data_IF_758906627483
#
_entry.id   IF_758906627483
#
_cell.length_a   1.000
_cell.length_b   1.000
_cell.length_c   1.000
_cell.angle_alpha   90.00
_cell.angle_beta   90.00
_cell.angle_gamma   90.00
#
_symmetry.space_group_name_H-M   'P 1'
#
loop_
_entity.id
_entity.type
_entity.pdbx_description
1 polymer ?
#
# COMPACT_ATOMS: atom_id res chain seq x y z
N UNK A 1 4.75 25.59 21.31
CA UNK A 1 5.61 24.05 21.96
C UNK A 1 5.06 23.54 22.94
N UNK A 2 3.86 24.93 23.59
CA UNK A 2 2.93 24.70 24.71
C UNK A 2 2.21 23.36 24.65
N UNK A 3 1.70 23.33 23.43
CA UNK A 3 0.75 22.21 23.06
C UNK A 3 1.81 21.06 22.95
N UNK A 4 3.04 20.40 22.40
CA UNK A 4 3.37 19.45 22.65
C UNK A 4 3.73 18.77 23.95
N UNK A 5 3.80 19.41 25.16
CA UNK A 5 4.04 19.10 26.33
C UNK A 5 2.62 18.27 26.96
N UNK A 6 2.00 19.37 26.59
CA UNK A 6 0.05 18.96 26.97
C UNK A 6 -0.01 17.68 26.70
N UNK A 7 -0.15 17.50 25.23
CA UNK A 7 -0.29 16.31 24.65
C UNK A 7 0.63 15.13 24.92
N UNK A 8 1.72 15.07 25.42
CA UNK A 8 2.61 14.48 26.11
C UNK A 8 2.07 13.65 27.47
N UNK A 9 1.24 14.89 28.08
CA UNK A 9 0.67 14.09 29.63
C UNK A 9 -0.20 13.68 29.41
N UNK A 10 -1.06 14.00 27.97
CA UNK A 10 -2.74 13.09 28.20
C UNK A 10 -2.60 11.65 27.81
N UNK A 11 -3.35 11.30 28.52
CA UNK A 11 -3.00 9.84 28.34
C UNK A 11 -4.60 9.49 27.02
N UNK A 12 -5.26 10.49 26.31
CA UNK A 12 -6.22 9.82 25.28
C UNK A 12 -5.40 10.18 23.99
N UNK A 13 -4.37 11.14 24.28
CA UNK A 13 -3.39 11.26 22.69
C UNK A 13 -2.32 10.11 22.93
N UNK A 14 -2.37 9.28 23.64
CA UNK A 14 -1.40 8.12 23.46
C UNK A 14 -2.25 7.10 22.85
N UNK A 15 -3.52 7.18 23.58
CA UNK A 15 -4.15 5.78 22.98
C UNK A 15 -4.36 6.62 21.33
N UNK A 16 -5.08 7.64 21.10
CA UNK A 16 -5.08 7.87 19.52
C UNK A 16 -3.81 7.95 18.65
N UNK A 17 -2.69 8.28 19.51
CA UNK A 17 -1.29 7.60 18.83
C UNK A 17 -0.89 6.07 18.62
N UNK A 18 -1.42 5.77 19.21
CA UNK A 18 -1.47 3.75 19.51
C UNK A 18 -2.16 3.67 18.40
N UNK A 19 -3.29 3.97 18.29
CA UNK A 19 -4.61 3.51 17.38
C UNK A 19 -3.91 3.91 16.20
N UNK A 20 -3.62 4.92 15.55
CA UNK A 20 -3.24 5.74 14.33
C UNK A 20 -1.95 4.66 13.93
N UNK A 21 -0.89 4.75 14.96
CA UNK A 21 0.13 3.74 14.31
C UNK A 21 -0.58 2.22 13.88
N UNK A 22 -1.02 1.93 15.27
CA UNK A 22 -1.80 0.35 14.32
C UNK A 22 -2.43 0.39 13.23
N UNK A 23 -3.37 1.34 12.77
CA UNK A 23 -4.25 1.54 11.66
C UNK A 23 -2.95 1.75 10.66
N UNK A 24 -2.17 2.67 10.30
CA UNK A 24 -1.28 3.28 9.62
C UNK A 24 0.07 1.82 9.35
N UNK A 25 -0.08 0.99 10.00
CA UNK A 25 0.60 -0.03 10.17
C UNK A 25 0.37 -1.15 9.25
N UNK A 26 -1.22 -1.65 9.74
CA UNK A 26 -2.04 -1.89 8.53
C UNK A 26 -2.10 -1.84 7.71
N UNK A 27 -2.18 -0.25 7.39
CA UNK A 27 -2.77 -0.19 5.95
C UNK A 27 -1.36 -0.13 5.23
N UNK A 28 -0.49 0.50 5.73
CA UNK A 28 0.64 0.18 5.02
C UNK A 28 1.40 -1.04 4.80
N UNK A 29 1.00 -1.88 5.10
CA UNK A 29 1.45 -3.68 4.62
C UNK A 29 1.51 -3.54 3.45
N UNK A 30 0.07 -3.39 2.94
CA UNK A 30 -0.02 -3.48 1.72
C UNK A 30 0.69 -2.59 0.48
N UNK A 31 0.80 -1.15 1.14
CA UNK A 31 2.28 -0.16 0.32
C UNK A 31 3.60 -1.17 0.33
N UNK A 32 3.61 -1.55 1.41
CA UNK A 32 4.99 -2.17 2.01
C UNK A 32 5.27 -3.66 0.60
N UNK A 33 4.44 -4.72 0.43
CA UNK A 33 4.60 -5.66 -0.66
C UNK A 33 4.17 -4.58 -1.65
N UNK A 34 3.95 -3.94 -2.34
CA UNK A 34 4.19 -3.16 -3.44
C UNK A 34 5.42 -2.87 -3.79
N UNK A 35 6.20 -2.27 -2.30
CA UNK A 35 7.39 -1.92 -2.85
C UNK A 35 8.27 -2.81 -2.94
N UNK A 36 7.99 -4.00 -2.23
CA UNK A 36 8.78 -5.09 -2.53
C UNK A 36 8.93 -5.77 -3.92
N UNK A 37 6.81 -5.99 -4.47
CA UNK A 37 6.91 -6.64 -6.00
C UNK A 37 7.34 -6.02 -7.04
N UNK A 38 7.24 -4.20 -7.29
CA UNK A 38 8.21 -2.92 -7.91
C UNK A 38 9.76 -3.72 -7.42
N UNK A 39 10.28 -3.30 -6.46
CA UNK A 39 11.64 -3.74 -6.36
C UNK A 39 12.22 -4.98 -6.83
N UNK A 40 11.90 -5.91 -6.89
CA UNK A 40 11.89 -7.06 -7.68
C UNK A 40 11.98 -7.31 -9.35
N UNK A 41 11.36 -6.27 -9.75
CA UNK A 41 11.77 -5.97 -11.27
C UNK A 41 13.20 -5.85 -11.14
N UNK A 42 13.56 -4.89 -10.56
CA UNK A 42 14.87 -4.18 -10.79
C UNK A 42 15.76 -5.30 -10.53
N UNK A 43 17.36 -5.04 -10.91
CA UNK A 43 18.37 -6.03 -10.87
C UNK A 43 18.57 -6.20 -10.00
N UNK A 44 19.31 -7.09 -9.38
CA UNK A 44 19.45 -7.95 -8.06
C UNK A 44 20.38 -6.94 -7.07
N UNK A 45 21.37 -6.10 -7.73
CA UNK A 45 21.79 -5.48 -7.25
C UNK A 45 21.35 -3.95 -6.26
N UNK A 46 20.60 -3.67 -7.02
CA UNK A 46 19.66 -2.05 -7.35
C UNK A 46 18.28 -2.34 -6.15
N UNK A 47 17.53 -3.34 -5.92
CA UNK A 47 16.36 -3.78 -5.23
C UNK A 47 16.62 -2.84 -3.79
N UNK A 48 17.73 -3.21 -3.26
CA UNK A 48 17.53 -2.62 -1.74
C UNK A 48 17.35 -0.95 -1.52
N UNK A 49 18.32 -0.51 -2.53
CA UNK A 49 18.52 1.06 -3.47
C UNK A 49 16.92 1.22 -3.33
N UNK A 50 16.46 0.93 -4.09
CA UNK A 50 15.34 0.47 -4.58
C UNK A 50 14.04 1.18 -3.73
N UNK A 51 14.18 -0.28 -3.06
CA UNK A 51 13.27 -0.17 -1.52
C UNK A 51 13.36 1.00 -0.33
N UNK A 52 14.66 1.17 -0.17
CA UNK A 52 14.74 2.51 0.23
C UNK A 52 14.62 3.59 -0.23
N UNK A 53 15.54 4.32 -0.98
CA UNK A 53 14.94 5.22 -1.77
C UNK A 53 13.02 5.30 -1.71
N UNK A 54 12.44 4.67 -2.61
CA UNK A 54 11.20 4.29 -2.53
C UNK A 54 10.26 4.58 -1.05
N UNK A 55 10.61 3.60 -0.16
CA UNK A 55 10.22 3.89 1.30
C UNK A 55 10.55 5.52 1.80
N UNK A 56 11.42 5.95 1.81
CA UNK A 56 12.42 7.09 2.06
C UNK A 56 11.64 8.38 1.41
N UNK A 57 11.56 8.14 0.22
CA UNK A 57 10.85 9.10 -0.82
C UNK A 57 8.97 9.38 -0.48
N UNK A 58 8.30 8.09 -0.21
CA UNK A 58 7.17 7.45 0.06
C UNK A 58 6.99 8.84 1.47
N UNK A 59 7.85 8.54 2.27
CA UNK A 59 7.69 9.17 4.12
C UNK A 59 7.30 10.74 3.61
N UNK A 60 8.69 11.15 2.72
CA UNK A 60 8.70 12.73 2.21
C UNK A 60 7.57 12.96 1.73
N UNK A 61 7.01 12.12 0.97
CA UNK A 61 5.73 12.83 0.31
C UNK A 61 4.55 12.65 1.05
N UNK A 62 4.49 11.66 1.99
CA UNK A 62 3.43 11.36 3.08
C UNK A 62 3.42 12.82 4.41
N UNK A 63 4.47 13.13 4.61
CA UNK A 63 4.92 14.11 5.34
C UNK A 63 4.41 15.36 4.21
N UNK A 64 4.35 15.50 3.32
CA UNK A 64 4.50 16.50 2.65
C UNK A 64 3.14 16.98 2.80
N UNK A 65 2.60 15.51 2.22
CA UNK A 65 1.00 15.90 2.51
C UNK A 65 -0.02 16.05 3.53
N UNK A 66 1.25 15.62 5.05
CA UNK A 66 0.35 16.22 6.33
C UNK A 66 0.93 17.62 6.44
N UNK A 67 2.22 18.17 5.61
CA UNK A 67 1.95 19.92 6.23
C UNK A 67 1.27 20.42 5.35
N UNK A 68 0.58 20.10 3.91
CA UNK A 68 -0.50 20.99 2.89
C UNK A 68 -1.65 20.16 3.89
N UNK A 69 -2.05 19.44 4.51
CA UNK A 69 -3.73 18.84 5.13
C UNK A 69 -4.32 19.69 4.91
N UNK A 70 -4.79 21.00 5.36
CA UNK A 70 -5.80 21.87 4.90
C UNK A 70 -5.87 22.22 3.62
N UNK A 71 -4.97 22.02 2.50
CA UNK A 71 -5.56 21.88 1.07
C UNK A 71 -5.55 20.16 0.78
N UNK A 72 -5.18 19.71 1.53
CA UNK A 72 -6.02 18.22 1.24
C UNK A 72 -7.25 17.79 1.63
N UNK A 73 -7.86 18.99 2.76
CA UNK A 73 -9.21 18.53 3.29
C UNK A 73 -10.16 19.75 1.98
N UNK A 74 -9.46 20.53 1.68
CA UNK A 74 -10.02 21.24 0.38
C UNK A 74 -10.87 20.32 -0.87
N UNK A 75 -9.62 19.61 -1.00
CA UNK A 75 -10.08 18.29 -1.91
C UNK A 75 -10.90 17.38 -1.84
N UNK A 76 -11.74 17.19 -0.61
CA UNK A 76 -12.84 16.69 -0.37
C UNK A 76 -14.49 17.70 -0.60
N UNK A 77 -14.40 18.73 -0.76
CA UNK A 77 -15.16 19.99 -1.07
C UNK A 77 -15.76 19.59 -2.58
N UNK A 78 -16.90 19.19 -2.84
CA UNK A 78 -17.93 18.94 -3.78
C UNK A 78 -17.78 20.22 -5.30
N UNK A 79 -17.10 19.60 -6.29
CA UNK A 79 -16.71 20.68 -7.73
C UNK A 79 -17.95 20.37 -8.61
N UNK A 80 -18.70 19.32 -8.52
CA UNK A 80 -19.63 18.85 -9.60
C UNK A 80 -20.21 17.77 -8.87
N UNK A 81 -21.80 17.84 -9.47
CA UNK A 81 -22.60 16.82 -9.13
C UNK A 81 -23.15 15.92 -10.37
N UNK A 82 -23.01 14.72 -10.67
CA UNK A 82 -23.23 13.48 -11.81
C UNK A 82 -23.54 12.26 -10.98
N UNK A 83 -24.58 11.77 -11.62
CA UNK A 83 -25.52 11.05 -11.25
C UNK A 83 -25.83 10.50 -9.69
N UNK A 84 -26.58 12.12 -9.46
CA UNK A 84 -26.95 12.09 -8.29
C UNK A 84 -25.90 12.25 -6.80
N UNK A 85 -24.76 12.37 -7.42
CA UNK A 85 -23.26 12.05 -6.65
C UNK A 85 -22.84 13.17 -6.62
N UNK A 86 -22.21 13.86 -5.55
CA UNK A 86 -21.65 15.21 -5.49
C UNK A 86 -20.20 14.53 -5.83
N UNK A 87 -19.21 14.84 -6.73
CA UNK A 87 -18.01 14.45 -6.72
C UNK A 87 -17.11 15.57 -6.43
N UNK A 88 -16.13 15.51 -5.58
CA UNK A 88 -15.28 16.07 -4.75
C UNK A 88 -13.72 15.80 -5.45
N UNK A 89 -12.46 16.97 -6.05
CA UNK A 89 -11.34 16.16 -6.36
C UNK A 89 -11.29 15.26 -5.36
N UNK A 90 -10.59 14.83 -4.29
CA UNK A 90 -10.69 12.94 -3.66
C UNK A 90 -11.30 12.32 -4.34
N UNK A 91 -12.59 12.44 -4.83
CA UNK A 91 -13.19 11.64 -5.22
C UNK A 91 -12.62 10.85 -6.85
N UNK A 92 -12.29 11.93 -7.36
CA UNK A 92 -11.51 11.90 -8.79
C UNK A 92 -10.33 10.98 -8.62
N UNK A 93 -9.30 11.63 -7.60
CA UNK A 93 -8.02 10.90 -7.26
C UNK A 93 -8.62 9.42 -6.90
N UNK A 94 -9.24 9.34 -6.14
CA UNK A 94 -9.57 7.91 -4.89
C UNK A 94 -10.03 6.46 -6.10
N UNK A 95 -11.13 7.88 -7.36
CA UNK A 95 -11.12 6.62 -8.70
C UNK A 95 -10.60 6.37 -9.73
N UNK A 96 -9.52 7.47 -10.06
CA UNK A 96 -7.99 7.43 -10.76
C UNK A 96 -7.07 6.38 -10.27
N UNK A 97 -6.99 6.58 -8.86
CA UNK A 97 -5.64 5.72 -8.23
C UNK A 97 -6.47 4.02 -8.19
N UNK A 98 -7.67 3.96 -8.06
CA UNK A 98 -8.26 2.56 -8.04
C UNK A 98 -8.19 2.05 -9.22
N UNK A 99 -8.75 2.19 -10.52
CA UNK A 99 -8.11 2.11 -11.36
C UNK A 99 -7.12 1.91 -12.09
N UNK A 100 -6.36 2.87 -11.67
CA UNK A 100 -4.79 2.40 -11.86
C UNK A 100 -4.38 1.08 -11.03
N UNK A 101 -4.87 1.28 -9.67
CA UNK A 101 -4.17 -0.05 -9.00
C UNK A 101 -4.87 -1.70 -9.28
N UNK A 102 -6.35 -1.24 -10.30
CA UNK A 102 -6.88 -2.38 -10.63
C UNK A 102 -5.93 -3.02 -11.89
N UNK A 103 -5.71 -1.79 -12.65
CA UNK A 103 -5.19 -2.41 -13.74
C UNK A 103 -3.97 -2.81 -14.00
N UNK A 104 -3.08 -2.58 -12.75
CA UNK A 104 -2.03 -2.92 -12.52
C UNK A 104 -1.90 -4.23 -12.13
N UNK A 105 -2.69 -4.44 -11.00
CA UNK A 105 -2.94 -6.14 -10.71
C UNK A 105 -3.36 -6.77 -11.51
N UNK A 106 -4.05 -6.58 -12.20
CA UNK A 106 -4.70 -7.85 -13.20
C UNK A 106 -3.60 -7.62 -14.25
N UNK A 107 -2.63 -6.95 -14.82
CA UNK A 107 -1.84 -6.87 -15.57
C UNK A 107 -0.68 -7.79 -15.51
N UNK A 108 -0.35 -7.53 -13.86
CA UNK A 108 0.66 -8.49 -13.03
C UNK A 108 0.59 -9.72 -12.82
N UNK A 109 -0.46 -10.02 -12.68
CA UNK A 109 -1.16 -11.49 -12.46
C UNK A 109 -1.37 -11.99 -13.79
N UNK A 110 -2.03 -11.47 -14.47
CA UNK A 110 -1.94 -12.01 -16.11
C UNK A 110 -0.44 -12.43 -16.75
N UNK A 111 0.39 -11.53 -16.65
CA UNK A 111 1.81 -11.61 -16.74
C UNK A 111 2.39 -12.90 -15.92
N UNK A 112 2.45 -12.99 -14.75
CA UNK A 112 2.53 -13.97 -14.15
C UNK A 112 1.57 -15.71 -14.21
N UNK A 113 0.79 -15.44 -14.85
CA UNK A 113 -0.13 -16.69 -15.00
C UNK A 113 0.14 -17.63 -16.52
N UNK A 114 0.55 -16.64 -17.40
CA UNK A 114 0.89 -16.94 -18.69
C UNK A 114 2.00 -17.83 -18.55
N UNK A 115 2.11 -18.77 -18.60
CA UNK A 115 3.86 -19.99 -19.30
C UNK A 115 4.19 -18.95 -20.00
N UNK A 116 5.10 -19.00 -20.34
CA UNK A 116 6.04 -18.42 -21.60
C UNK A 116 5.84 -19.61 -22.28
N UNK A 117 4.83 -19.53 -23.22
CA UNK A 117 4.45 -20.12 -24.47
C UNK A 117 5.45 -20.03 -25.32
N UNK A 118 6.14 -21.67 -25.77
CA UNK A 118 6.99 -21.83 -26.40
C UNK A 118 7.38 -20.74 -28.02
N UNK A 119 7.67 -19.70 -27.66
CA UNK A 119 7.87 -19.30 -29.01
C UNK A 119 9.60 -18.68 -28.90
N UNK A 120 10.44 -19.33 -29.67
CA UNK A 120 11.28 -19.09 -29.78
C UNK A 120 11.20 -18.40 -31.22
N UNK A 121 10.99 -16.95 -31.28
CA UNK A 121 11.32 -16.20 -31.62
C UNK A 121 11.62 -14.90 -31.23
N UNK A 122 13.12 -14.74 -31.31
CA UNK A 122 14.11 -13.71 -30.96
C UNK A 122 13.20 -12.60 -30.09
N UNK A 123 12.85 -12.66 -28.98
CA UNK A 123 12.83 -11.50 -27.57
C UNK A 123 13.79 -11.70 -27.00
N UNK A 124 15.34 -11.25 -26.84
CA UNK A 124 16.12 -11.22 -26.07
C UNK A 124 16.14 -9.89 -25.91
N UNK A 125 14.41 -9.44 -25.20
CA UNK A 125 14.98 -8.16 -25.08
C UNK A 125 13.82 -7.59 -23.92
N UNK A 126 12.48 -8.65 -23.53
CA UNK A 126 11.53 -8.65 -22.89
C UNK A 126 11.93 -8.41 -21.24
N UNK A 127 12.79 -9.20 -20.78
CA UNK A 127 13.49 -8.88 -19.13
C UNK A 127 14.57 -7.79 -19.19
N UNK A 128 13.85 -6.34 -19.45
CA UNK A 128 14.49 -5.16 -19.54
C UNK A 128 14.34 -5.10 -18.57
N UNK A 129 15.00 -5.39 -16.85
CA UNK A 129 15.12 -4.88 -15.82
C UNK A 129 14.29 -3.84 -15.92
N UNK A 130 13.11 -3.16 -15.09
CA UNK A 130 12.84 -2.35 -14.35
C UNK A 130 13.99 -0.98 -14.42
N UNK A 131 14.07 -0.09 -14.92
CA UNK A 131 15.09 0.78 -14.59
C UNK A 131 14.90 1.53 -13.17
N UNK A 132 15.98 1.82 -12.57
CA UNK A 132 15.62 2.21 -10.51
C UNK A 132 15.03 3.60 -10.84
N UNK A 133 14.92 4.07 -11.41
CA UNK A 133 14.20 5.54 -11.59
C UNK A 133 13.01 5.04 -11.88
N UNK A 134 12.22 4.18 -13.23
CA UNK A 134 10.88 4.07 -13.49
C UNK A 134 10.08 3.22 -12.00
N UNK A 135 11.31 2.02 -11.64
CA UNK A 135 10.80 1.59 -10.43
C UNK A 135 10.31 2.50 -8.78
N UNK A 136 10.98 3.21 -8.76
CA UNK A 136 11.09 4.47 -7.89
C UNK A 136 9.64 5.34 -8.09
N UNK A 137 9.48 5.90 -9.53
CA UNK A 137 8.47 6.20 -9.93
C UNK A 137 6.94 5.78 -9.07
N UNK A 138 6.74 4.73 -10.24
CA UNK A 138 5.99 3.65 -9.90
C UNK A 138 5.29 3.96 -8.24
N UNK A 139 6.71 3.14 -7.81
CA UNK A 139 6.32 3.09 -6.01
C UNK A 139 5.95 4.37 -5.89
N UNK A 140 6.57 5.72 -5.65
CA UNK A 140 5.59 6.68 -5.48
C UNK A 140 4.32 7.28 -6.07
N UNK A 141 4.00 6.85 -6.92
CA UNK A 141 2.96 6.98 -7.50
C UNK A 141 1.76 6.36 -6.82
N UNK A 142 1.92 4.85 -7.10
CA UNK A 142 0.92 4.18 -6.08
C UNK A 142 0.70 4.56 -4.14
N UNK A 143 1.96 4.82 -3.80
CA UNK A 143 2.38 6.05 -2.26
C UNK A 143 1.58 6.91 -2.31
N UNK A 144 1.46 7.63 -3.23
CA UNK A 144 0.54 8.78 -3.24
C UNK A 144 -0.84 8.58 -2.88
N UNK A 145 -1.43 7.66 -3.96
CA UNK A 145 -2.89 7.11 -3.90
C UNK A 145 -3.46 6.64 -2.69
N UNK A 146 -2.53 5.91 -2.08
CA UNK A 146 -2.37 4.99 -0.70
C UNK A 146 -2.33 6.09 0.02
N UNK A 147 -1.22 7.17 0.29
CA UNK A 147 -1.26 8.11 1.84
C UNK A 147 -2.15 8.99 1.44
N UNK A 148 -3.20 9.47 -0.09
CA UNK A 148 -4.43 10.34 0.01
C UNK A 148 -5.51 9.71 1.09
N UNK A 149 -6.17 8.14 0.69
CA UNK A 149 -6.77 7.52 1.55
C UNK A 149 -6.47 7.59 2.94
N UNK A 150 -5.55 6.94 3.19
CA UNK A 150 -5.12 7.15 4.76
C UNK A 150 -5.04 8.46 5.14
N UNK A 151 -4.64 9.02 5.02
CA UNK A 151 -4.43 10.51 5.48
C UNK A 151 -6.14 11.11 6.04
N UNK A 152 -7.02 10.63 4.66
CA UNK A 152 -7.95 11.13 5.04
C UNK A 152 -8.90 10.54 6.05
N UNK A 153 -8.61 9.15 6.02
CA UNK A 153 -9.12 8.17 7.31
C UNK A 153 -8.42 8.81 8.64
N UNK A 154 -7.39 9.15 9.20
CA UNK A 154 -6.58 9.48 10.03
C UNK A 154 -7.05 11.23 10.64
N UNK A 155 -7.66 11.89 9.60
CA UNK A 155 -8.60 13.32 9.86
C UNK A 155 -9.78 13.03 10.54
N UNK A 156 -10.12 11.84 9.90
CA UNK A 156 -11.32 11.28 10.66
C UNK A 156 -11.37 10.85 12.05
N UNK A 157 -10.20 10.32 12.75
CA UNK A 157 -9.93 9.79 13.88
C UNK A 157 -9.79 10.59 14.74
N UNK A 158 -8.53 11.43 14.69
CA UNK A 158 -7.51 12.91 15.45
C UNK A 158 -7.70 14.10 14.80
N UNK A 159 -7.60 15.35 15.15
CA UNK A 159 -7.31 16.43 14.52
C UNK A 159 -5.99 16.81 14.75
N UNK A 160 -4.96 16.73 15.81
CA UNK A 160 -3.69 16.54 16.12
C UNK A 160 -2.94 16.33 15.19
N UNK A 161 -2.98 17.05 13.94
CA UNK A 161 -1.23 16.82 13.32
C UNK A 161 -0.23 16.19 13.78
N UNK A 162 0.29 16.68 15.28
CA UNK A 162 1.93 16.36 15.66
C UNK A 162 1.46 14.64 15.90
N UNK A 163 0.25 14.28 16.32
CA UNK A 163 0.19 12.76 16.38
C UNK A 163 0.09 12.38 14.99
N UNK A 164 -0.73 12.45 14.21
CA UNK A 164 -0.43 12.07 12.74
C UNK A 164 1.14 11.60 12.33
N UNK A 165 1.66 12.90 12.24
CA UNK A 165 3.43 12.87 12.14
C UNK A 165 4.42 11.79 12.53
N UNK A 166 4.06 11.83 13.81
CA UNK A 166 4.81 10.67 14.85
C UNK A 166 4.16 9.52 14.88
N UNK A 167 3.16 9.55 14.25
CA UNK A 167 2.26 7.77 13.57
C UNK A 167 2.77 7.13 12.37
N UNK A 168 2.99 8.45 11.72
CA UNK A 168 3.52 8.09 10.18
C UNK A 168 5.42 7.78 10.04
N UNK A 169 5.69 8.63 11.23
CA UNK A 169 7.17 8.43 11.07
C UNK A 169 7.38 6.92 11.86
N UNK A 170 6.82 6.92 12.99
CA UNK A 170 6.86 5.48 13.77
C UNK A 170 6.23 4.26 12.74
N UNK A 171 5.34 4.26 12.26
CA UNK A 171 5.17 3.39 11.38
C UNK A 171 6.31 3.56 10.07
N UNK A 172 6.31 4.04 9.51
CA UNK A 172 7.04 3.91 8.17
C UNK A 172 8.87 4.02 8.23
N UNK A 173 8.98 3.87 9.99
CA UNK A 173 10.62 3.45 10.65
C UNK A 173 10.25 1.97 10.68
N UNK A 174 9.23 1.57 10.90
CA UNK A 174 8.92 -0.01 11.65
C UNK A 174 9.06 -0.88 9.76
N UNK A 175 8.45 -0.01 9.12
CA UNK A 175 8.22 -0.61 7.49
C UNK A 175 9.78 -0.29 6.76
N UNK A 176 10.82 0.12 6.96
CA UNK A 176 11.68 0.33 6.70
C UNK A 176 12.67 -0.89 6.98
N UNK A 177 12.34 -1.17 8.52
CA UNK A 177 13.23 -2.29 9.16
C UNK A 177 12.66 -3.41 8.38
N UNK A 178 11.43 -3.77 8.27
CA UNK A 178 10.72 -4.94 7.85
C UNK A 178 10.71 -5.36 6.50
N UNK A 179 11.00 -4.26 5.78
CA UNK A 179 10.91 -4.19 4.04
C UNK A 179 11.98 -5.14 3.38
N UNK A 180 13.32 -5.22 3.74
CA UNK A 180 14.09 -6.15 3.19
C UNK A 180 13.84 -7.39 3.77
N UNK A 181 13.44 -7.99 4.73
CA UNK A 181 13.23 -9.44 5.29
C UNK A 181 11.56 -9.89 4.73
N UNK A 182 10.64 -8.63 4.53
CA UNK A 182 9.51 -9.15 3.85
C UNK A 182 9.85 -8.98 2.58
N UNK A 183 10.61 -8.36 1.41
CA UNK A 183 10.82 -8.83 0.44
C UNK A 183 11.25 -10.11 0.11
N UNK A 184 12.43 -10.29 0.38
CA UNK A 184 12.96 -11.62 0.47
C UNK A 184 11.88 -13.06 0.42
N UNK A 185 10.99 -12.65 1.96
CA UNK A 185 9.96 -13.87 2.11
C UNK A 185 8.79 -13.77 0.83
N UNK A 186 8.65 -12.50 0.29
CA UNK A 186 7.48 -12.17 -0.76
C UNK A 186 8.50 -13.44 -1.67
N UNK A 187 9.33 -12.70 -2.36
CA UNK A 187 10.29 -13.02 -3.64
C UNK A 187 9.84 -14.91 -3.69
N UNK A 188 10.71 -15.23 -2.61
CA UNK A 188 10.63 -16.76 -2.42
C UNK A 188 9.29 -17.65 -2.56
N UNK A 189 7.95 -17.08 -2.41
CA UNK A 189 7.14 -17.62 -2.58
C UNK A 189 5.97 -16.70 -3.34
N UNK A 190 5.46 -17.79 -4.75
CA UNK A 190 5.00 -17.18 -5.15
C UNK A 190 3.42 -16.82 -5.37
N UNK A 191 3.03 -18.12 -4.26
CA UNK A 191 1.62 -17.81 -3.77
C UNK A 191 0.84 -16.56 -3.05
N UNK A 192 2.38 -16.02 -2.12
CA UNK A 192 2.20 -14.76 -1.38
C UNK A 192 2.21 -13.81 -2.70
N UNK A 193 2.53 -13.54 -3.75
CA UNK A 193 2.59 -12.83 -4.54
C UNK A 193 1.22 -12.55 -4.89
N UNK A 194 0.42 -13.59 -5.55
CA UNK A 194 -0.94 -13.61 -6.42
C UNK A 194 -1.18 -13.35 -4.94
N UNK A 195 -1.50 -13.14 -3.27
CA UNK A 195 -2.49 -13.19 -2.63
C UNK A 195 -2.35 -11.79 -2.31
N UNK A 196 -0.96 -11.02 -2.41
CA UNK A 196 -0.51 -9.81 -2.34
C UNK A 196 -1.56 -8.69 -3.85
N UNK A 197 -1.09 -9.57 -4.69
CA UNK A 197 -1.93 -9.06 -5.84
C UNK A 197 -3.69 -8.81 -5.89
N UNK A 198 -4.12 -10.01 -5.09
CA UNK A 198 -5.41 -9.50 -4.95
C UNK A 198 -5.89 -8.86 -4.07
N UNK A 199 -4.67 -8.51 -2.88
CA UNK A 199 -5.15 -7.41 -1.70
C UNK A 199 -5.43 -6.11 -2.42
N UNK A 200 -4.27 -5.53 -3.31
CA UNK A 200 -4.04 -4.42 -4.29
C UNK A 200 -5.43 -4.44 -4.95
N UNK A 201 -5.82 -5.70 -5.58
CA UNK A 201 -7.08 -5.67 -6.62
C UNK A 201 -8.18 -5.24 -5.78
N UNK A 202 -8.98 -5.87 -4.58
CA UNK A 202 -9.71 -5.64 -3.67
C UNK A 202 -9.29 -3.90 -2.66
N UNK A 203 -8.00 -3.42 -2.76
CA UNK A 203 -7.80 -2.22 -2.15
C UNK A 203 -8.57 -1.02 -3.63
N UNK A 204 -7.92 -1.99 -4.66
CA UNK A 204 -8.23 -0.64 -5.89
C UNK A 204 -9.79 -0.49 -6.22
N UNK A 205 -10.44 -1.66 -6.03
CA UNK A 205 -11.90 -1.72 -6.30
C UNK A 205 -12.64 -0.99 -4.69
N UNK A 206 -12.13 -1.17 -3.39
CA UNK A 206 -12.39 -0.19 -2.70
C UNK A 206 -12.24 1.45 -2.66
N UNK A 207 -11.17 1.50 -3.05
CA UNK A 207 -10.93 3.10 -3.78
C UNK A 207 -11.80 3.74 -4.70
N UNK A 208 -12.42 3.18 -5.44
CA UNK A 208 -13.46 3.68 -6.41
C UNK A 208 -14.18 3.34 -5.82
N UNK A 209 -14.86 2.79 -5.26
CA UNK A 209 -16.09 2.84 -4.31
C UNK A 209 -16.19 3.81 -3.10
N UNK A 210 -15.36 3.94 -2.92
CA UNK A 210 -15.54 5.59 -1.87
C UNK A 210 -15.22 6.48 -2.58
N UNK A 211 -14.72 6.93 -3.69
CA UNK A 211 -14.81 7.75 -4.77
C UNK A 211 -16.01 7.42 -5.61
N UNK A 212 -17.01 7.08 -5.51
CA UNK A 212 -18.38 6.70 -6.04
C UNK A 212 -19.31 6.98 -4.50
N UNK A 213 -18.66 7.42 -3.41
CA UNK A 213 -19.35 7.67 -1.87
C UNK A 213 -20.24 6.34 -1.77
N UNK A 214 -20.00 5.83 -2.12
CA UNK A 214 -19.84 3.88 -1.61
C UNK A 214 -18.88 3.43 -0.68
N UNK A 215 -18.86 3.82 1.11
CA UNK A 215 -17.93 3.88 1.69
C UNK A 215 -17.90 2.10 2.30
N UNK A 216 -17.02 1.50 1.96
CA UNK A 216 -16.77 0.39 2.20
C UNK A 216 -16.36 0.30 4.01
N UNK A 217 -16.82 -0.21 4.76
CA UNK A 217 -16.28 -0.34 6.24
C UNK A 217 -14.99 -1.10 6.05
N UNK A 218 -13.30 -0.29 6.38
CA UNK A 218 -12.52 -0.96 6.03
C UNK A 218 -12.36 -2.17 7.05
N UNK A 219 -12.57 -2.65 8.14
CA UNK A 219 -12.80 -3.68 9.56
C UNK A 219 -12.86 -4.81 8.27
N UNK A 220 -13.90 -4.58 7.17
CA UNK A 220 -14.42 -6.25 6.46
C UNK A 220 -13.18 -6.53 5.84
N UNK A 221 -12.64 -5.42 4.92
CA UNK A 221 -11.36 -5.50 4.37
C UNK A 221 -10.06 -5.83 4.93
N UNK A 222 -9.59 -5.72 6.04
CA UNK A 222 -9.17 -6.15 7.39
C UNK A 222 -8.85 -7.85 7.68
N UNK A 223 -10.23 -7.92 7.66
CA UNK A 223 -11.04 -9.12 8.66
C UNK A 223 -10.68 -10.20 6.86
N UNK A 224 -11.08 -9.76 5.80
CA UNK A 224 -10.59 -10.35 4.20
C UNK A 224 -9.43 -10.89 3.91
N UNK A 225 -8.51 -10.08 4.50
CA UNK A 225 -6.96 -10.07 4.06
C UNK A 225 -6.21 -10.81 5.16
N UNK A 226 -7.10 -10.15 6.62
CA UNK A 226 -5.92 -11.41 7.98
C UNK A 226 -6.63 -12.90 7.50
N UNK A 227 -7.86 -13.06 7.52
CA UNK A 227 -8.72 -14.81 6.61
C UNK A 227 -7.53 -15.18 5.45
N UNK A 228 -7.36 -14.57 4.52
CA UNK A 228 -6.70 -14.88 3.44
C UNK A 228 -5.30 -15.34 3.28
N UNK A 229 -4.65 -14.30 4.25
CA UNK A 229 -3.31 -14.71 5.07
C UNK A 229 -3.67 -15.73 5.85
N UNK A 230 -4.10 -15.72 6.58
CA UNK A 230 -4.46 -17.13 7.45
C UNK A 230 -4.37 -18.52 6.78
N UNK A 231 -5.26 -18.57 5.80
CA UNK A 231 -5.57 -19.58 4.98
C UNK A 231 -4.28 -19.84 4.17
N UNK A 232 -3.62 -19.19 3.76
CA UNK A 232 -2.20 -18.93 3.09
C UNK A 232 -1.33 -19.66 3.54
N UNK A 233 -1.24 -19.30 5.49
CA UNK A 233 -0.13 -20.07 5.78
C UNK A 233 -0.19 -21.32 6.10
N UNK A 234 -1.89 -21.60 6.54
CA UNK A 234 -2.17 -23.27 6.59
C UNK A 234 -2.21 -23.88 5.37
N UNK A 235 -1.74 -23.27 3.97
CA UNK A 235 -2.21 -24.04 2.65
C UNK A 235 -0.28 -24.40 2.71
N UNK A 236 0.83 -23.56 3.24
CA UNK A 236 2.47 -23.54 3.03
C UNK A 236 2.58 -24.44 3.99
N UNK A 237 1.68 -24.46 5.50
CA UNK A 237 2.16 -25.46 6.43
C UNK A 237 1.66 -27.36 5.69
N UNK A 238 0.28 -26.77 5.26
CA UNK A 238 -0.02 -28.59 4.78
C UNK A 238 0.92 -28.97 3.22
N UNK A 239 1.43 -27.97 2.61
CA UNK A 239 2.21 -28.41 1.37
C UNK A 239 3.86 -29.27 2.03
N UNK A 240 4.67 -28.50 3.20
CA UNK A 240 5.45 -28.97 4.18
C UNK A 240 5.33 -30.11 4.78
N UNK A 241 4.19 -30.32 4.82
CA UNK A 241 4.18 -31.83 5.83
C UNK A 241 3.67 -32.89 4.48
N UNK A 242 3.14 -32.64 3.43
CA UNK A 242 2.92 -33.36 2.34
C UNK A 242 4.82 -33.75 1.76
N UNK A 243 5.40 -33.07 1.69
CA UNK A 243 6.66 -33.04 1.49
C UNK A 243 7.58 -33.66 2.35
N UNK A 244 7.66 -33.65 3.90
CA UNK A 244 7.79 -34.74 4.22
C UNK A 244 7.46 -35.91 4.58
N UNK A 245 6.10 -35.96 4.03
CA UNK A 245 5.61 -37.37 3.79
C UNK A 245 6.37 -38.24 2.88
N UNK A 246 6.92 -37.76 1.68
CA UNK A 246 7.51 -38.05 0.52
C UNK A 246 8.55 -38.39 0.47
N UNK A 247 9.38 -38.04 1.34
CA UNK A 247 10.98 -38.21 1.55
C UNK A 247 11.18 -39.23 2.43
#
# INVERSE_FOLDING_TARGET
MADLFGLATDPTAWVALVTLIIMEVVLGIDNLVFVSILSNRVAVEQRQSAQRIGLGLALLMRLALLLVLAWVISLTQPVFTAFGHAFSWKDLILVAGGLFLVYKATTEMHERIEPASDTKTDVEGRNAHLGLGTAVLQICALNLVFSLDSIITAIGMTTEIPIMMVAVIVSVGLMIVAAAPLSRFISRKPTVVMLALGFLLMIGMTLIADGFGLHVPKGYIYAAMAFSGFVEVMNQLARRAGSIARS
#
